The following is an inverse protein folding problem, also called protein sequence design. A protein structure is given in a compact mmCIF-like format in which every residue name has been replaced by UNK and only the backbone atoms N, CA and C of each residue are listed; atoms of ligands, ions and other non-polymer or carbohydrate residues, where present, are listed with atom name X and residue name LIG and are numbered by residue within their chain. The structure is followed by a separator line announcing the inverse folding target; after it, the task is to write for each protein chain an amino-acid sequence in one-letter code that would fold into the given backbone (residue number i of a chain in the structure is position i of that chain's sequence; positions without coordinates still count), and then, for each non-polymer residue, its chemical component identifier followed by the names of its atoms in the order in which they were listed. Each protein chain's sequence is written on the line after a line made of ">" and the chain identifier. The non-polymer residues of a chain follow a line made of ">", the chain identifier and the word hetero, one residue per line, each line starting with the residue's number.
data_IF_668523086918
#
_entry.id   IF_668523086918
#
_cell.length_a   1.000
_cell.length_b   1.000
_cell.length_c   1.000
_cell.angle_alpha   90.00
_cell.angle_beta   90.00
_cell.angle_gamma   90.00
#
_symmetry.space_group_name_H-M   'P 1'
#
loop_
_entity.id
_entity.type
_entity.pdbx_description
1 polymer ?
#
# COMPACT_ATOMS: atom_id res chain seq x y z
N UNK A 1 21.21 3.74 -5.64
CA UNK A 1 19.89 4.61 -4.93
C UNK A 1 19.37 3.18 -3.72
N UNK A 2 19.03 2.24 -4.38
CA UNK A 2 18.45 1.78 -3.33
C UNK A 2 19.91 1.23 -1.91
N UNK A 3 20.96 0.78 -2.61
CA UNK A 3 22.09 0.22 -1.90
C UNK A 3 22.60 2.17 -1.14
N UNK A 4 22.65 3.11 -1.62
CA UNK A 4 22.99 4.48 -0.83
C UNK A 4 21.92 4.71 -0.15
N UNK A 5 20.52 4.29 0.24
CA UNK A 5 20.10 4.74 1.06
C UNK A 5 19.16 3.56 2.09
N UNK A 6 20.18 2.37 1.72
CA UNK A 6 20.02 1.45 2.89
C UNK A 6 20.04 1.77 4.23
N UNK A 7 20.83 2.66 5.06
CA UNK A 7 21.07 3.01 6.42
C UNK A 7 19.89 3.82 6.41
N UNK A 8 19.13 4.42 5.85
CA UNK A 8 18.07 5.58 6.02
C UNK A 8 17.13 4.89 6.51
N UNK A 9 16.52 5.65 7.98
CA UNK A 9 15.31 5.26 8.86
C UNK A 9 14.55 6.19 9.02
N UNK A 10 14.36 7.62 8.22
CA UNK A 10 13.89 8.68 8.38
C UNK A 10 12.08 8.35 7.41
N UNK A 11 12.24 7.53 6.05
CA UNK A 11 11.49 7.68 5.13
C UNK A 11 11.79 6.47 4.64
N UNK A 12 10.77 5.35 4.29
CA UNK A 12 10.90 4.35 3.58
C UNK A 12 9.82 4.51 1.86
N UNK A 13 10.62 4.20 1.08
CA UNK A 13 9.70 5.00 -0.30
C UNK A 13 10.12 3.40 -0.98
N UNK A 14 9.00 3.23 -1.24
CA UNK A 14 8.58 1.97 -2.17
C UNK A 14 7.87 2.39 -3.66
N UNK A 15 8.68 2.18 -4.73
CA UNK A 15 8.44 2.09 -5.97
C UNK A 15 8.08 1.13 -6.67
N UNK A 16 6.43 1.04 -6.73
CA UNK A 16 6.05 -0.50 -7.31
C UNK A 16 6.27 -0.42 -9.17
N UNK A 17 6.88 -1.03 -9.48
CA UNK A 17 8.05 -0.77 -10.70
C UNK A 17 6.91 -2.70 -10.87
N UNK A 18 6.21 -2.26 -12.89
CA UNK A 18 5.36 -3.60 -13.35
C UNK A 18 4.98 -4.58 -12.20
N UNK A 19 4.22 -3.69 -10.93
CA UNK A 19 3.77 -4.23 -9.82
C UNK A 19 2.59 -4.58 -10.19
N UNK A 20 1.51 -5.44 -9.62
CA UNK A 20 0.24 -6.43 -9.83
C UNK A 20 0.39 -7.07 -8.35
N UNK A 21 -0.99 -6.59 -7.71
CA UNK A 21 -1.15 -7.34 -6.21
C UNK A 21 -1.50 -9.06 -6.56
N UNK A 22 -2.29 -9.93 -7.56
CA UNK A 22 -2.51 -10.81 -7.81
C UNK A 22 -1.33 -11.71 -7.95
N UNK A 23 -0.50 -10.93 -8.66
CA UNK A 23 0.67 -11.80 -9.03
C UNK A 23 1.56 -11.77 -7.96
N UNK A 24 1.95 -11.00 -6.83
CA UNK A 24 2.59 -10.65 -5.64
C UNK A 24 2.02 -11.99 -4.70
N UNK A 25 0.66 -11.84 -4.90
CA UNK A 25 -0.07 -12.85 -3.54
C UNK A 25 -0.28 -14.42 -4.40
N UNK A 26 0.24 -14.40 -5.53
CA UNK A 26 0.88 -15.74 -6.07
C UNK A 26 1.73 -16.25 -5.91
N UNK A 27 2.86 -15.29 -6.21
CA UNK A 27 4.23 -15.80 -5.92
C UNK A 27 5.01 -16.22 -4.47
N UNK A 28 4.06 -14.94 -3.46
CA UNK A 28 4.09 -14.93 -1.98
C UNK A 28 3.79 -17.03 -1.48
N UNK A 29 2.18 -17.19 -2.33
CA UNK A 29 1.81 -18.61 -1.84
C UNK A 29 2.36 -19.44 -2.35
N UNK A 30 2.88 -19.82 -3.23
CA UNK A 30 4.05 -20.55 -4.72
C UNK A 30 5.72 -20.82 -3.29
N UNK A 31 5.95 -19.61 -2.80
CA UNK A 31 7.28 -19.36 -1.84
C UNK A 31 7.08 -20.42 -0.77
N UNK A 32 5.54 -19.69 0.47
CA UNK A 32 5.39 -20.70 1.25
C UNK A 32 5.23 -22.19 0.93
N UNK A 33 4.33 -22.63 0.31
CA UNK A 33 4.52 -23.84 -0.24
C UNK A 33 5.98 -24.55 -0.71
N UNK A 34 6.78 -24.11 -1.42
CA UNK A 34 7.89 -24.35 -1.67
C UNK A 34 9.19 -24.86 -0.22
N UNK A 35 8.55 -23.81 0.73
CA UNK A 35 9.61 -23.48 1.98
C UNK A 35 8.81 -24.21 3.24
N UNK A 36 7.92 -25.38 2.89
CA UNK A 36 7.01 -26.18 3.52
C UNK A 36 6.29 -25.61 4.73
N UNK A 37 6.37 -23.91 4.94
CA UNK A 37 5.52 -23.22 5.64
C UNK A 37 4.15 -23.29 5.97
N UNK A 38 3.54 -23.07 6.95
CA UNK A 38 2.27 -22.87 7.51
C UNK A 38 1.59 -21.76 6.68
N UNK A 39 0.61 -22.03 5.80
CA UNK A 39 0.21 -20.69 5.72
C UNK A 39 -1.08 -20.22 6.39
N UNK A 40 -1.03 -18.99 7.00
CA UNK A 40 -1.73 -17.86 7.96
C UNK A 40 -1.69 -16.55 7.07
N UNK A 41 -2.49 -15.96 7.66
CA UNK A 41 -2.64 -14.40 7.06
C UNK A 41 -1.19 -13.51 7.33
N UNK A 42 -0.63 -14.07 8.76
CA UNK A 42 0.43 -13.29 9.07
C UNK A 42 1.57 -13.95 8.30
N UNK A 43 2.00 -15.65 7.89
CA UNK A 43 2.94 -15.64 7.06
C UNK A 43 2.75 -15.56 5.50
N UNK A 44 1.66 -15.71 4.63
CA UNK A 44 1.36 -14.68 3.53
C UNK A 44 1.50 -12.92 3.82
N UNK A 45 1.39 -12.31 4.55
CA UNK A 45 1.49 -10.81 4.23
C UNK A 45 3.05 -11.04 4.59
N UNK A 46 3.79 -12.00 5.30
CA UNK A 46 5.76 -11.62 5.47
C UNK A 46 6.15 -12.04 4.22
N UNK A 47 5.36 -12.77 3.32
CA UNK A 47 5.72 -13.45 2.43
C UNK A 47 5.29 -12.34 0.65
N UNK A 48 5.12 -11.33 1.31
CA UNK A 48 4.71 -10.73 0.03
C UNK A 48 5.92 -9.78 -0.38
N UNK A 49 6.21 -9.15 -1.51
CA UNK A 49 7.06 -8.17 -2.16
C UNK A 49 7.21 -7.07 -1.18
N UNK A 50 6.24 -6.78 -0.53
CA UNK A 50 5.88 -5.73 0.05
C UNK A 50 5.70 -5.87 1.35
N UNK A 51 6.88 -6.68 2.67
CA UNK A 51 6.62 -6.86 3.38
C UNK A 51 6.01 -6.12 4.83
N UNK A 52 5.40 -4.56 4.67
CA UNK A 52 5.34 -3.97 5.29
C UNK A 52 3.48 -3.61 5.80
N UNK A 53 3.57 -2.74 6.95
CA UNK A 53 2.62 -2.83 7.27
C UNK A 53 0.99 -2.93 6.54
N UNK A 54 -0.05 -2.35 6.76
CA UNK A 54 -1.19 -2.44 6.50
C UNK A 54 -1.09 -1.21 6.07
N UNK A 55 -1.62 -0.45 4.89
CA UNK A 55 -1.54 0.91 4.77
C UNK A 55 -3.08 1.55 5.38
N UNK A 56 -2.17 2.93 5.37
CA UNK A 56 -3.27 3.62 6.08
C UNK A 56 -4.67 4.52 5.49
N UNK A 57 -3.45 5.15 4.26
CA UNK A 57 -4.14 5.97 3.40
C UNK A 57 -4.03 5.78 1.78
N UNK A 58 -4.64 5.47 1.04
CA UNK A 58 -4.42 5.45 -0.28
C UNK A 58 -5.16 6.44 -1.27
N UNK A 59 -4.09 7.11 -2.38
CA UNK A 59 -4.56 8.64 -2.79
C UNK A 59 -4.34 8.42 -4.07
N UNK A 60 -5.23 8.67 -4.68
CA UNK A 60 -5.41 8.47 -6.09
C UNK A 60 -6.19 9.73 -6.62
N UNK A 61 -4.99 9.96 -7.96
CA UNK A 61 -5.52 11.00 -8.99
C UNK A 61 -6.19 10.71 -9.85
N UNK A 62 -6.35 11.78 -11.22
CA UNK A 62 -7.61 11.95 -12.04
C UNK A 62 -8.34 11.49 -12.22
N UNK A 63 -9.55 11.83 -11.27
CA UNK A 63 -11.13 11.29 -11.08
C UNK A 63 -11.12 9.75 -11.05
N UNK A 64 -10.00 8.73 -11.41
CA UNK A 64 -10.28 6.95 -11.33
C UNK A 64 -10.91 6.29 -9.54
N UNK A 65 -11.91 6.28 -9.88
CA UNK A 65 -12.49 5.80 -8.43
C UNK A 65 -12.46 4.19 -8.65
N UNK A 66 -11.28 3.73 -8.42
CA UNK A 66 -10.96 2.38 -8.77
C UNK A 66 -9.27 2.01 -7.95
N UNK A 67 -9.19 0.97 -7.81
CA UNK A 67 -7.75 0.55 -7.24
C UNK A 67 -7.05 -0.33 -8.07
N UNK A 68 -7.19 -0.91 -9.31
CA UNK A 68 -6.65 -1.23 -10.52
C UNK A 68 -5.84 -2.19 -9.79
N UNK A 69 -5.52 -3.02 -8.88
CA UNK A 69 -4.94 -4.06 -8.47
C UNK A 69 -3.69 -3.48 -7.99
N UNK A 70 -3.48 -2.72 -7.56
CA UNK A 70 -2.48 -2.06 -6.26
C UNK A 70 -2.35 -2.30 -5.06
N UNK A 71 -1.89 -2.78 -4.88
CA UNK A 71 -1.41 -3.12 -2.74
C UNK A 71 -2.75 -3.60 -2.05
N UNK A 72 -2.91 -4.63 -3.29
CA UNK A 72 -4.98 -5.14 -2.72
C UNK A 72 -4.40 -6.04 -0.91
N UNK A 73 -3.61 -6.63 -0.82
CA UNK A 73 -3.54 -7.13 0.55
C UNK A 73 -3.22 -6.15 1.64
N UNK A 74 -2.25 -4.90 1.28
CA UNK A 74 -1.63 -3.78 2.10
C UNK A 74 -3.19 -3.05 2.38
N UNK A 75 -3.71 -2.67 1.28
CA UNK A 75 -4.96 -1.68 1.64
C UNK A 75 -5.92 -2.05 2.34
N UNK A 76 -6.62 -3.60 2.54
CA UNK A 76 -7.96 -4.12 2.94
C UNK A 76 -8.52 -3.15 3.83
N UNK A 77 -7.80 -2.36 4.76
CA UNK A 77 -8.10 -1.39 5.60
C UNK A 77 -8.00 -0.01 5.39
N UNK A 78 -7.36 -0.09 4.63
CA UNK A 78 -7.24 1.96 4.16
C UNK A 78 -8.04 2.43 3.82
N UNK A 79 -8.44 4.00 4.16
CA UNK A 79 -8.98 4.99 3.72
C UNK A 79 -8.39 5.27 2.26
N UNK A 80 -9.55 6.12 1.78
CA UNK A 80 -9.40 6.32 0.18
C UNK A 80 -9.65 7.75 0.33
N UNK A 81 -8.84 8.40 -0.47
CA UNK A 81 -8.31 10.15 -1.09
C UNK A 81 -8.59 9.61 -2.67
N UNK A 82 -9.79 10.25 -3.30
CA UNK A 82 -10.25 10.38 -4.79
C UNK A 82 -9.62 11.87 -5.16
N UNK A 83 -8.53 12.62 -5.87
CA UNK A 83 -9.08 13.44 -6.44
C UNK A 83 -8.93 13.62 -7.76
N UNK A 84 -9.51 15.03 -8.43
CA UNK A 84 -9.84 14.88 -10.04
C UNK A 84 -8.08 15.62 -9.97
N UNK A 85 -7.43 16.06 -9.41
CA UNK A 85 -6.14 16.76 -9.99
C UNK A 85 -5.42 15.58 -11.08
N UNK A 86 -4.91 15.91 -11.99
CA UNK A 86 -4.13 15.32 -12.43
C UNK A 86 -2.53 14.84 -12.03
N UNK A 87 -2.15 13.57 -12.18
CA UNK A 87 -0.54 13.97 -11.35
C UNK A 87 0.15 14.62 -11.42
N UNK A 88 0.43 15.60 -12.62
CA UNK A 88 1.52 16.53 -13.53
C UNK A 88 1.15 17.64 -12.48
N UNK A 89 0.12 17.63 -12.13
CA UNK A 89 -0.78 19.51 -11.33
C UNK A 89 -0.75 19.07 -9.46
N UNK A 90 -0.41 17.33 -9.29
CA UNK A 90 -0.64 16.99 -7.57
C UNK A 90 0.27 18.04 -7.19
N UNK A 91 -0.26 18.79 -6.30
CA UNK A 91 0.86 19.72 -5.24
C UNK A 91 1.25 18.99 -3.86
N UNK A 92 2.03 19.83 -3.30
CA UNK A 92 2.45 19.19 -1.93
C UNK A 92 1.48 20.09 -0.95
N UNK A 93 0.71 20.98 -1.29
CA UNK A 93 -0.54 21.81 -0.60
C UNK A 93 -1.78 20.76 -0.67
N UNK A 94 -1.91 20.33 -1.60
CA UNK A 94 -3.57 19.29 -1.62
C UNK A 94 -2.72 18.08 -0.96
N UNK A 95 -1.58 17.39 -1.03
CA UNK A 95 -1.26 16.01 -0.34
C UNK A 95 -1.28 16.38 1.13
N UNK A 96 -1.09 17.84 1.81
CA UNK A 96 -1.29 18.37 3.50
C UNK A 96 -2.91 18.37 3.22
N UNK A 97 -3.49 19.01 2.98
CA UNK A 97 -4.71 19.02 3.05
C UNK A 97 -5.56 17.46 2.71
N UNK A 98 -5.48 16.40 2.10
CA UNK A 98 -5.40 15.18 2.36
C UNK A 98 -5.45 14.22 3.74
N UNK A 99 -4.06 14.68 3.68
CA UNK A 99 -3.43 14.16 5.01
C UNK A 99 -4.22 14.82 6.64
N UNK A 100 -4.72 16.05 6.01
CA UNK A 100 -5.41 16.39 7.56
C UNK A 100 -6.67 16.34 7.55
N UNK A 101 -7.43 16.23 6.57
CA UNK A 101 -8.57 15.56 6.31
C UNK A 101 -8.94 14.11 6.38
N UNK A 102 -7.51 13.68 6.55
CA UNK A 102 -7.76 11.90 6.87
C UNK A 102 -7.31 11.71 8.22
N UNK A 103 -6.64 12.79 8.77
CA UNK A 103 -6.28 12.97 10.41
C UNK A 103 -7.53 13.10 11.75
N UNK A 104 -8.71 13.93 10.45
CA UNK A 104 -9.62 14.27 11.32
C UNK A 104 -11.02 13.04 11.26
N UNK A 105 -10.63 12.16 10.48
CA UNK A 105 -11.74 11.05 10.50
C UNK A 105 -11.52 10.15 11.78
N UNK A 106 -12.81 9.62 12.56
CA UNK A 106 -12.85 8.58 13.36
C UNK A 106 -12.64 7.64 12.84
N UNK A 107 -11.75 6.39 12.99
CA UNK A 107 -11.53 5.18 12.58
C UNK A 107 -12.73 4.16 13.33
N UNK A 108 -13.59 4.06 12.27
CA UNK A 108 -14.19 2.85 12.96
C UNK A 108 -13.69 1.36 12.60
N UNK A 109 -12.95 1.02 13.40
CA UNK A 109 -12.93 -0.11 13.75
C UNK A 109 -13.70 -0.94 13.51
N UNK A 110 -14.60 -1.34 12.36
CA UNK A 110 -15.51 -2.51 12.39
C UNK A 110 -15.43 -3.42 13.50
N UNK A 111 -15.92 -3.64 14.18
CA UNK A 111 -15.89 -4.57 15.62
C UNK A 111 -15.19 -5.97 14.93
N UNK A 112 -13.92 -5.78 15.73
CA UNK A 112 -12.91 -6.94 15.57
C UNK A 112 -13.90 -8.37 15.98
#
# INVERSE_FOLDING_TARGET
>A
TKEATKNNNKLVQILALNYGARDEIVRAVKNLIASGNEISQESLGNALDTPYSDLDLLIRTSNEIRVSNYLLWQIAYAEFAFTQTLWPDFTSSELAEIIDNFKRRERRFGAI
#
